data_IF_681727871786
#
_entry.id   IF_681727871786
#
_cell.length_a   1.000
_cell.length_b   1.000
_cell.length_c   1.000
_cell.angle_alpha   90.00
_cell.angle_beta   90.00
_cell.angle_gamma   90.00
#
_symmetry.space_group_name_H-M   'P 1'
#
loop_
_entity.id
_entity.type
_entity.pdbx_description
1 polymer ?
#
# COMPACT_ATOMS: atom_id res chain seq x y z
N UNK A 1 2.41 14.49 37.00
CA UNK A 1 1.63 14.44 35.62
C UNK A 1 2.93 13.67 34.54
N UNK A 2 2.66 11.99 34.79
CA UNK A 2 3.09 11.48 33.81
C UNK A 2 3.21 11.63 32.32
N UNK A 3 4.24 12.55 31.96
CA UNK A 3 4.56 12.47 30.41
C UNK A 3 4.61 10.59 29.25
N UNK A 4 2.97 10.71 29.39
CA UNK A 4 2.98 9.05 28.28
C UNK A 4 4.04 9.67 27.56
N UNK A 5 5.11 8.65 26.71
CA UNK A 5 5.70 9.35 25.52
C UNK A 5 4.62 9.06 24.42
N UNK A 6 4.60 9.61 23.72
CA UNK A 6 3.95 9.49 22.11
C UNK A 6 4.32 8.35 21.27
N UNK A 7 5.11 7.47 21.55
CA UNK A 7 5.79 6.40 21.48
C UNK A 7 5.61 4.91 21.91
N UNK A 8 4.79 5.07 23.09
CA UNK A 8 4.10 3.74 23.66
C UNK A 8 3.03 3.10 23.31
N UNK A 9 2.93 2.10 22.80
CA UNK A 9 1.16 1.38 22.74
C UNK A 9 0.72 1.03 24.14
N UNK A 10 -0.15 1.03 24.00
CA UNK A 10 -0.98 1.04 24.74
C UNK A 10 -1.08 -0.66 25.85
N UNK A 11 -1.30 -0.50 26.53
CA UNK A 11 -1.39 -1.88 27.52
C UNK A 11 -2.42 -2.59 27.20
N UNK A 12 -3.31 -1.80 27.02
CA UNK A 12 -4.79 -2.66 26.02
C UNK A 12 -4.55 -2.95 24.74
N UNK A 13 -3.58 -2.66 23.90
CA UNK A 13 -3.79 -3.37 23.23
C UNK A 13 -4.14 -5.01 22.71
N UNK A 14 -4.88 -5.29 21.29
CA UNK A 14 -4.86 -6.42 21.19
C UNK A 14 -3.86 -7.03 20.72
N UNK A 15 -2.77 -6.77 20.25
CA UNK A 15 -1.29 -7.42 19.88
C UNK A 15 -0.86 -7.90 21.21
N UNK A 16 -1.33 -7.44 22.28
CA UNK A 16 -0.43 -8.40 23.71
C UNK A 16 -1.55 -9.65 23.66
N UNK A 17 -2.77 -9.97 23.31
CA UNK A 17 -3.89 -10.98 23.41
C UNK A 17 -3.30 -12.03 22.82
N UNK A 18 -3.16 -13.29 23.73
CA UNK A 18 -2.39 -14.38 23.04
C UNK A 18 -3.44 -14.94 22.18
N UNK A 19 -5.02 -14.86 22.49
CA UNK A 19 -5.63 -15.13 21.14
C UNK A 19 -5.91 -14.33 20.19
N UNK A 20 -5.32 -12.97 19.90
CA UNK A 20 -5.05 -12.55 18.36
C UNK A 20 -4.14 -13.31 17.34
N UNK A 21 -3.82 -14.36 18.07
CA UNK A 21 -2.49 -14.78 16.68
C UNK A 21 -2.99 -16.39 16.50
N UNK A 22 -4.00 -16.28 16.99
CA UNK A 22 -5.09 -17.95 16.46
C UNK A 22 -5.62 -17.78 15.08
N UNK A 23 -5.26 -18.99 14.43
CA UNK A 23 -5.34 -19.04 13.16
C UNK A 23 -6.92 -20.23 12.66
N UNK A 24 -7.30 -20.21 11.65
CA UNK A 24 -8.29 -20.95 11.36
C UNK A 24 -7.88 -22.20 11.07
N UNK A 25 -6.60 -22.48 10.02
CA UNK A 25 -5.70 -23.96 10.00
C UNK A 25 -4.52 -23.25 10.99
N UNK A 26 -4.33 -24.25 12.09
CA UNK A 26 -2.84 -24.02 13.05
C UNK A 26 -2.28 -25.17 12.94
N UNK A 27 -2.23 -25.86 11.63
CA UNK A 27 -1.52 -27.19 11.13
C UNK A 27 0.10 -26.77 10.86
N UNK A 28 1.01 -27.18 10.81
CA UNK A 28 2.48 -27.07 10.59
C UNK A 28 2.43 -26.11 9.48
N UNK A 29 3.23 -25.08 9.35
CA UNK A 29 3.30 -24.01 8.01
C UNK A 29 4.56 -24.62 7.10
N UNK A 30 5.22 -25.37 7.39
CA UNK A 30 5.89 -26.62 6.21
C UNK A 30 5.00 -27.30 5.73
N UNK A 31 3.74 -28.00 6.47
CA UNK A 31 3.19 -28.89 5.22
C UNK A 31 2.24 -27.67 4.63
N UNK A 32 1.62 -26.56 4.64
CA UNK A 32 1.48 -25.94 4.00
C UNK A 32 1.50 -25.14 2.86
N UNK A 33 3.05 -24.38 3.16
CA UNK A 33 3.56 -23.72 2.08
C UNK A 33 4.41 -25.05 1.18
N UNK A 34 4.30 -26.30 1.58
CA UNK A 34 5.01 -27.34 0.40
C UNK A 34 4.84 -27.52 -1.15
N UNK A 35 3.13 -26.55 -1.09
CA UNK A 35 2.50 -26.98 -2.68
C UNK A 35 3.26 -25.86 -2.95
N UNK A 36 4.21 -26.07 -4.20
CA UNK A 36 4.67 -24.35 -4.98
C UNK A 36 3.16 -23.82 -5.77
N UNK A 37 3.73 -22.55 -5.39
CA UNK A 37 2.21 -21.27 -5.64
C UNK A 37 3.13 -20.23 -6.60
N UNK A 38 3.59 -20.72 -8.16
CA UNK A 38 4.14 -19.83 -9.08
C UNK A 38 2.65 -19.43 -9.76
N UNK A 39 2.01 -18.23 -8.44
CA UNK A 39 1.57 -17.26 -9.21
C UNK A 39 1.52 -15.69 -8.71
N UNK A 40 1.27 -15.07 -8.75
CA UNK A 40 1.03 -13.58 -8.64
C UNK A 40 -0.28 -13.21 -7.64
N UNK A 41 -0.28 -12.69 -6.26
CA UNK A 41 -1.38 -12.69 -5.64
C UNK A 41 -1.96 -11.48 -5.31
N UNK A 42 -1.16 -10.22 -6.51
CA UNK A 42 -2.01 -9.08 -6.43
C UNK A 42 -2.07 -9.23 -7.89
N UNK A 43 -2.78 -7.98 -8.53
CA UNK A 43 -2.84 -7.07 -9.80
C UNK A 43 -1.53 -6.62 -10.33
N UNK A 44 -1.18 -6.74 -11.37
CA UNK A 44 -0.06 -5.95 -11.69
C UNK A 44 0.17 -4.51 -11.91
N UNK A 45 -1.00 -3.61 -11.68
CA UNK A 45 -0.95 -2.64 -11.17
C UNK A 45 -0.37 -2.60 -9.72
N UNK A 46 -0.99 -3.07 -8.74
CA UNK A 46 -0.64 -3.12 -7.44
C UNK A 46 1.06 -3.91 -7.40
N UNK A 47 1.08 -4.65 -8.07
CA UNK A 47 3.02 -4.99 -8.24
C UNK A 47 3.74 -4.01 -8.64
N UNK A 48 3.68 -3.40 -9.42
CA UNK A 48 4.27 -2.40 -9.94
C UNK A 48 4.35 -0.72 -8.83
N UNK A 49 3.38 -1.17 -8.05
CA UNK A 49 3.47 0.14 -6.85
C UNK A 49 3.69 -0.28 -6.16
N UNK A 50 4.01 -1.99 -5.81
CA UNK A 50 5.19 -2.53 -4.83
C UNK A 50 6.66 -2.70 -5.30
N UNK A 51 6.76 -2.59 -6.63
CA UNK A 51 8.33 -2.86 -7.35
C UNK A 51 8.66 -0.96 -7.38
N UNK A 52 8.21 0.46 -7.77
CA UNK A 52 7.88 1.52 -7.10
C UNK A 52 8.11 1.87 -5.45
N UNK A 53 7.23 1.48 -4.88
CA UNK A 53 7.94 1.80 -3.29
C UNK A 53 9.12 1.16 -2.91
N UNK A 54 9.48 -0.23 -2.82
CA UNK A 54 11.19 -0.76 -3.07
C UNK A 54 11.98 -0.14 -3.38
N UNK A 55 12.16 -0.25 -4.83
CA UNK A 55 12.76 0.89 -5.94
C UNK A 55 12.99 2.60 -4.84
N UNK A 56 12.47 3.18 -4.64
CA UNK A 56 12.13 4.69 -3.85
C UNK A 56 12.87 4.73 -2.33
N UNK A 57 12.63 3.39 -1.82
CA UNK A 57 12.99 3.44 -0.49
C UNK A 57 14.36 2.98 -0.22
N UNK A 58 14.80 1.43 -0.77
CA UNK A 58 15.61 1.60 -0.60
C UNK A 58 17.15 2.40 -1.26
N UNK A 59 17.84 3.15 -0.66
CA UNK A 59 18.66 3.73 -1.19
C UNK A 59 19.96 4.37 -0.72
N UNK A 60 20.67 3.04 -0.75
CA UNK A 60 21.89 2.77 -0.04
C UNK A 60 22.92 2.52 -1.54
N UNK A 61 23.85 2.26 -1.64
CA UNK A 61 24.25 2.10 -2.72
C UNK A 61 25.00 0.57 -2.41
N UNK A 62 24.48 -0.59 -3.59
CA UNK A 62 25.02 -1.72 -3.68
C UNK A 62 24.42 -2.59 -1.96
N UNK A 63 23.04 -2.53 -1.80
CA UNK A 63 22.80 -2.56 -0.63
C UNK A 63 22.30 -4.62 -0.14
N UNK A 64 22.75 -4.63 0.88
CA UNK A 64 22.26 -5.95 1.15
C UNK A 64 21.17 -6.37 2.31
N UNK A 65 20.08 -7.14 0.75
CA UNK A 65 18.79 -7.05 1.69
C UNK A 65 18.18 -8.47 1.74
N UNK A 66 17.45 -8.26 2.95
CA UNK A 66 16.68 -9.74 3.12
C UNK A 66 15.39 -9.37 2.85
N UNK A 67 14.71 -10.78 1.46
CA UNK A 67 13.59 -10.57 1.68
C UNK A 67 12.72 -11.76 2.79
N UNK A 68 12.33 -11.47 3.88
CA UNK A 68 11.61 -11.94 4.77
C UNK A 68 9.87 -12.11 4.11
N UNK A 69 10.25 -13.89 4.15
CA UNK A 69 9.28 -14.85 4.02
C UNK A 69 8.89 -14.53 2.81
N UNK A 70 10.00 -14.76 1.92
CA UNK A 70 10.23 -14.76 0.65
C UNK A 70 9.68 -16.21 -0.42
N UNK A 71 8.85 -15.47 -1.57
CA UNK A 71 8.21 -16.50 -2.22
C UNK A 71 9.54 -17.11 -3.19
N UNK A 72 8.92 -16.97 -4.95
CA UNK A 72 9.39 -17.19 -6.05
C UNK A 72 9.63 -16.00 -6.67
N UNK A 73 9.05 -14.38 -6.42
CA UNK A 73 8.98 -13.43 -6.36
C UNK A 73 9.62 -12.04 -5.51
N UNK A 74 10.40 -11.91 -5.33
CA UNK A 74 10.66 -10.38 -4.13
C UNK A 74 10.29 -9.24 -4.50
N UNK A 75 9.68 -9.10 -5.70
CA UNK A 75 9.14 -7.65 -6.30
C UNK A 75 10.61 -6.59 -6.24
N UNK A 76 11.78 -6.92 -6.44
CA UNK A 76 12.76 -6.01 -6.49
C UNK A 76 12.48 -5.84 -7.86
N UNK A 77 13.16 -4.48 -8.25
CA UNK A 77 12.64 -3.83 -9.50
C UNK A 77 13.86 -4.20 -10.71
N UNK A 78 13.58 -4.50 -12.06
CA UNK A 78 14.52 -5.00 -12.83
C UNK A 78 15.98 -3.89 -13.10
N UNK A 79 15.71 -2.91 -12.68
CA UNK A 79 17.06 -1.88 -12.78
C UNK A 79 17.59 -1.57 -11.22
N UNK A 80 17.10 -2.57 -10.37
CA UNK A 80 17.92 -2.11 -8.95
C UNK A 80 19.03 -3.33 -8.81
N UNK A 81 19.89 -2.37 -8.41
CA UNK A 81 21.38 -2.87 -8.20
C UNK A 81 22.13 -3.30 -6.68
N UNK A 82 21.46 -4.58 -6.24
CA UNK A 82 21.69 -4.91 -5.03
C UNK A 82 23.30 -5.09 -4.93
N UNK A 83 23.72 -5.29 -3.82
CA UNK A 83 24.82 -6.16 -3.64
C UNK A 83 25.14 -7.25 -3.17
N UNK A 84 23.53 -7.77 -2.73
CA UNK A 84 23.39 -9.19 -2.31
C UNK A 84 22.33 -9.08 -2.15
N UNK A 85 21.01 -9.97 -2.04
CA UNK A 85 19.69 -10.04 -1.52
C UNK A 85 19.57 -11.78 -1.17
N UNK A 86 19.48 -11.95 0.03
CA UNK A 86 18.96 -12.89 0.68
C UNK A 86 17.30 -13.16 0.92
N UNK A 87 16.67 -14.48 0.42
CA UNK A 87 15.21 -14.98 0.37
C UNK A 87 15.53 -15.78 1.97
N UNK A 88 14.27 -15.28 2.80
CA UNK A 88 14.32 -16.75 3.47
C UNK A 88 12.87 -17.02 3.70
N UNK A 89 12.30 -18.02 3.26
CA UNK A 89 11.38 -18.61 3.18
C UNK A 89 11.00 -19.97 4.08
N UNK A 90 9.80 -20.61 3.08
CA UNK A 90 9.33 -22.29 3.48
C UNK A 90 9.67 -22.83 2.03
N UNK A 91 9.22 -22.19 1.02
CA UNK A 91 9.32 -23.25 -0.22
C UNK A 91 10.16 -23.58 -0.76
N UNK A 92 11.31 -24.07 -0.31
CA UNK A 92 12.54 -24.54 -1.41
C UNK A 92 12.59 -24.46 -3.17
N UNK A 93 11.33 -24.85 -3.69
CA UNK A 93 11.37 -24.42 -5.43
C UNK A 93 11.11 -23.19 -5.41
N UNK A 94 10.17 -22.82 -4.98
CA UNK A 94 9.85 -21.38 -5.23
C UNK A 94 10.97 -20.05 -4.54
N UNK A 95 11.84 -20.77 -3.38
CA UNK A 95 12.89 -19.51 -3.64
C UNK A 95 14.38 -20.04 -4.62
N UNK A 96 14.15 -21.20 -4.82
CA UNK A 96 15.22 -21.20 -6.19
C UNK A 96 14.64 -20.89 -7.64
N UNK A 97 13.56 -20.56 -7.58
CA UNK A 97 12.86 -20.04 -9.01
C UNK A 97 12.92 -18.64 -8.66
N UNK A 98 13.13 -18.11 -7.66
CA UNK A 98 13.45 -16.16 -7.60
C UNK A 98 14.63 -15.64 -8.29
N UNK A 99 14.27 -15.19 -9.57
CA UNK A 99 15.71 -14.73 -9.87
C UNK A 99 16.24 -13.29 -9.15
N UNK A 100 15.56 -12.66 -8.52
CA UNK A 100 16.11 -11.73 -7.20
C UNK A 100 17.23 -12.39 -6.45
N UNK A 101 17.14 -14.03 -6.11
CA UNK A 101 17.94 -14.33 -4.54
C UNK A 101 19.51 -14.24 -5.54
N UNK A 102 20.20 -14.30 -4.49
CA UNK A 102 21.75 -14.73 -4.67
C UNK A 102 21.79 -15.86 -3.50
N UNK A 103 21.06 -15.57 -2.83
CA UNK A 103 21.03 -16.86 -1.86
C UNK A 103 19.62 -16.89 -0.82
N UNK A 104 19.32 -18.25 -0.18
CA UNK A 104 18.08 -18.42 0.64
C UNK A 104 18.52 -19.54 1.62
N UNK A 105 17.29 -19.31 2.46
CA UNK A 105 17.48 -19.81 4.19
C UNK A 105 15.98 -20.40 4.14
N UNK A 106 15.85 -21.77 4.26
CA UNK A 106 14.46 -22.40 4.63
C UNK A 106 14.67 -22.55 6.62
N UNK A 107 13.95 -21.68 6.46
CA UNK A 107 13.64 -21.15 8.08
C UNK A 107 12.05 -20.89 8.52
N UNK A 108 11.38 -21.53 9.72
CA UNK A 108 10.21 -20.94 9.70
C UNK A 108 10.37 -20.65 11.25
N UNK A 109 9.99 -19.24 10.39
CA UNK A 109 9.65 -18.01 12.21
C UNK A 109 8.64 -18.07 13.22
N UNK A 110 7.62 -18.93 12.65
CA UNK A 110 6.31 -19.12 13.09
C UNK A 110 6.70 -20.00 14.21
N UNK A 111 7.92 -21.39 14.23
CA UNK A 111 8.46 -22.41 15.09
C UNK A 111 9.60 -21.23 15.92
N UNK A 112 10.54 -20.79 15.01
CA UNK A 112 11.56 -20.16 15.67
C UNK A 112 11.63 -18.58 15.20
N UNK A 113 11.21 -17.57 15.24
CA UNK A 113 11.39 -15.88 15.49
C UNK A 113 13.01 -15.56 15.11
N UNK A 114 13.60 -16.01 16.19
CA UNK A 114 15.19 -15.62 16.05
C UNK A 114 15.77 -16.03 14.19
N UNK A 115 16.11 -15.09 13.84
CA UNK A 115 16.66 -15.13 12.36
C UNK A 115 17.57 -15.34 12.33
N UNK A 116 18.77 -16.17 11.36
CA UNK A 116 19.59 -17.21 11.43
C UNK A 116 20.52 -16.30 10.77
N UNK A 117 20.99 -14.70 11.32
CA UNK A 117 21.61 -14.17 10.91
C UNK A 117 22.42 -13.39 11.57
N UNK A 118 23.52 -12.47 11.73
CA UNK A 118 24.73 -11.91 12.92
C UNK A 118 23.37 -10.69 12.54
N UNK A 119 24.12 -10.00 13.91
CA UNK A 119 23.90 -8.52 13.95
C UNK A 119 24.31 -7.23 13.30
N UNK A 120 23.69 -6.68 12.80
CA UNK A 120 23.99 -5.79 11.33
C UNK A 120 24.60 -5.96 10.10
N UNK A 121 23.86 -7.06 9.78
CA UNK A 121 24.42 -7.36 8.92
C UNK A 121 23.63 -6.83 7.37
N UNK A 122 21.96 -6.29 7.47
CA UNK A 122 21.27 -6.10 6.26
C UNK A 122 21.41 -4.43 6.64
N UNK A 123 21.23 -4.02 4.91
CA UNK A 123 21.02 -2.65 4.82
C UNK A 123 19.56 -2.40 4.91
N UNK A 124 18.65 -3.36 4.51
CA UNK A 124 17.31 -3.56 4.06
C UNK A 124 16.58 -4.94 4.72
N UNK A 125 15.57 -4.91 5.75
CA UNK A 125 14.46 -6.48 5.58
C UNK A 125 13.15 -5.21 5.26
N UNK A 126 13.02 -6.52 3.66
CA UNK A 126 11.50 -6.14 3.03
C UNK A 126 10.77 -7.22 3.40
N UNK A 127 9.35 -7.66 3.66
CA UNK A 127 8.38 -8.43 3.81
C UNK A 127 7.02 -8.09 2.82
N UNK A 128 7.19 -8.90 2.14
CA UNK A 128 5.74 -8.20 0.84
C UNK A 128 5.24 -9.05 1.35
N UNK A 129 3.64 -8.98 1.56
CA UNK A 129 2.36 -9.44 1.08
C UNK A 129 2.44 -11.05 2.34
N UNK A 130 3.21 -11.26 3.74
CA UNK A 130 3.34 -11.80 4.63
C UNK A 130 3.63 -11.18 5.80
N UNK A 131 3.05 -10.29 6.60
CA UNK A 131 3.36 -10.04 7.77
C UNK A 131 2.04 -10.37 8.45
N UNK A 132 0.76 -10.90 7.69
CA UNK A 132 -0.25 -11.48 8.39
C UNK A 132 -0.45 -13.18 8.08
N UNK A 133 0.47 -14.09 8.08
CA UNK A 133 1.00 -15.22 8.58
C UNK A 133 2.07 -15.12 9.70
N UNK A 134 2.56 -13.79 10.39
CA UNK A 134 3.02 -13.90 11.68
C UNK A 134 2.59 -13.82 12.69
N UNK A 135 2.56 -15.20 13.29
CA UNK A 135 2.11 -15.92 14.66
C UNK A 135 2.97 -15.58 15.95
N UNK A 136 4.37 -14.80 15.39
CA UNK A 136 5.21 -13.95 16.73
C UNK A 136 5.91 -12.94 16.25
N UNK A 137 5.06 -12.11 16.10
CA UNK A 137 5.74 -10.45 14.60
C UNK A 137 6.62 -10.05 15.76
N UNK A 138 5.82 -9.59 16.97
CA UNK A 138 6.81 -8.54 18.04
C UNK A 138 8.46 -9.52 18.31
N UNK A 139 8.31 -10.45 18.21
CA UNK A 139 9.64 -11.20 18.33
C UNK A 139 10.63 -11.18 17.32
N UNK A 140 9.81 -11.10 15.96
CA UNK A 140 10.44 -11.50 14.18
C UNK A 140 11.07 -9.61 13.63
N UNK A 141 10.16 -8.69 14.43
CA UNK A 141 10.29 -7.47 14.46
C UNK A 141 12.00 -7.13 15.23
N UNK A 142 11.60 -7.61 16.66
CA UNK A 142 13.26 -6.83 17.06
C UNK A 142 13.98 -8.18 16.46
N UNK A 143 13.80 -8.94 16.22
CA UNK A 143 15.37 -9.37 15.67
C UNK A 143 15.57 -9.72 14.06
N UNK A 144 14.44 -8.42 13.22
CA UNK A 144 14.71 -7.55 12.31
C UNK A 144 15.72 -6.80 12.35
N UNK A 145 14.53 -5.70 13.54
CA UNK A 145 16.00 -4.42 13.66
C UNK A 145 17.09 -5.06 14.69
N UNK A 146 17.60 -6.40 15.10
CA UNK A 146 18.47 -6.71 15.48
C UNK A 146 19.77 -7.32 14.07
N UNK A 147 19.15 -7.45 13.26
CA UNK A 147 20.21 -8.07 11.92
C UNK A 147 20.23 -6.93 10.96
N UNK A 148 18.98 -5.26 11.11
CA UNK A 148 19.55 -4.69 9.95
C UNK A 148 20.84 -3.93 10.99
N UNK A 149 21.84 -2.96 10.06
CA UNK A 149 22.85 -2.36 10.55
C UNK A 149 21.96 -1.28 11.29
N UNK A 150 22.37 0.24 11.49
CA UNK A 150 22.03 1.43 12.11
C UNK A 150 21.54 2.31 11.32
N UNK A 151 20.70 2.19 11.08
CA UNK A 151 19.81 3.43 9.92
C UNK A 151 19.46 2.77 8.42
N UNK A 152 19.56 1.21 8.95
CA UNK A 152 18.81 -0.09 7.73
C UNK A 152 17.49 0.45 7.58
N UNK A 153 16.86 -0.22 6.85
CA UNK A 153 14.88 0.15 6.57
C UNK A 153 14.92 -1.38 6.99
N UNK A 154 13.45 -1.68 7.74
CA UNK A 154 12.63 -2.62 7.68
C UNK A 154 11.55 -1.97 6.93
N UNK A 155 10.83 -2.26 5.97
CA UNK A 155 9.83 -2.10 5.01
C UNK A 155 8.79 -3.65 5.26
N UNK A 156 7.76 -3.02 5.64
CA UNK A 156 6.31 -4.30 5.42
C UNK A 156 5.48 -3.77 4.44
N UNK A 157 4.85 -4.85 3.53
CA UNK A 157 3.77 -4.08 2.63
C UNK A 157 3.21 -4.97 2.49
N UNK A 158 1.46 -4.91 3.12
CA UNK A 158 0.30 -5.71 2.78
C UNK A 158 -0.38 -5.25 1.82
N UNK A 159 -1.53 -6.06 1.53
CA UNK A 159 -3.18 -5.59 0.33
C UNK A 159 -4.33 -5.98 1.23
N UNK A 160 -4.93 -5.86 0.88
CA UNK A 160 -6.26 -6.79 1.19
C UNK A 160 -6.65 -8.31 1.04
N UNK A 161 -5.55 -8.65 0.13
CA UNK A 161 -5.24 -10.31 -0.23
C UNK A 161 -4.88 -11.02 0.67
N UNK A 162 -5.38 -12.41 1.11
CA UNK A 162 -4.54 -13.18 2.06
C UNK A 162 -5.23 -14.56 2.11
N UNK A 163 -4.72 -15.53 2.62
CA UNK A 163 -5.29 -16.80 3.13
C UNK A 163 -5.59 -17.13 4.44
N UNK A 164 -7.14 -16.85 4.43
CA UNK A 164 -7.79 -16.72 5.47
C UNK A 164 -7.48 -17.56 6.40
N UNK A 165 -7.27 -18.86 5.60
CA UNK A 165 -6.74 -19.95 6.74
C UNK A 165 -5.32 -19.38 7.77
N UNK A 166 -4.54 -19.53 7.26
CA UNK A 166 -3.24 -18.75 7.83
C UNK A 166 -2.90 -17.36 8.23
N UNK A 167 -3.79 -16.60 7.59
CA UNK A 167 -4.03 -15.49 8.60
C UNK A 167 -4.51 -15.53 9.80
N UNK A 168 -3.55 -14.50 10.64
CA UNK A 168 -3.98 -14.46 12.55
C UNK A 168 -5.38 -13.77 12.40
N UNK A 169 -6.07 -14.12 13.46
CA UNK A 169 -7.12 -13.99 14.06
C UNK A 169 -7.50 -11.96 13.99
N UNK A 170 -6.62 -11.31 14.37
CA UNK A 170 -6.48 -9.83 14.76
C UNK A 170 -6.46 -9.46 13.05
N UNK A 171 -5.74 -9.40 12.43
CA UNK A 171 -5.58 -9.43 10.91
C UNK A 171 -7.24 -10.09 10.12
N UNK A 172 -7.41 -10.63 10.32
CA UNK A 172 -8.60 -11.37 9.55
C UNK A 172 -9.91 -10.58 10.05
N UNK A 173 -10.04 -10.18 11.46
CA UNK A 173 -11.06 -9.37 11.82
C UNK A 173 -10.87 -8.06 12.16
N UNK A 174 -9.86 -7.46 11.83
CA UNK A 174 -9.26 -5.94 11.55
C UNK A 174 -9.68 -5.60 10.00
N UNK A 175 -10.23 -4.41 9.39
CA UNK A 175 -10.41 -3.85 8.47
C UNK A 175 -8.43 -3.14 8.00
N UNK A 176 -8.63 -2.85 7.06
CA UNK A 176 -7.33 -1.88 6.21
C UNK A 176 -6.77 -1.19 7.26
N UNK A 177 -7.60 0.30 7.89
CA UNK A 177 -6.41 1.22 8.29
C UNK A 177 -6.78 0.51 9.97
N UNK A 178 -7.32 -0.59 10.41
CA UNK A 178 -6.74 -1.15 11.65
C UNK A 178 -5.34 -1.94 11.53
N UNK A 179 -5.40 -3.03 10.45
CA UNK A 179 -3.59 -3.34 10.00
C UNK A 179 -3.18 -2.02 9.90
N UNK A 180 -3.07 -1.31 9.24
CA UNK A 180 -2.05 -0.27 9.24
C UNK A 180 -1.42 0.11 10.97
N UNK A 181 -2.35 0.17 11.74
CA UNK A 181 -2.49 0.77 13.22
C UNK A 181 -1.49 -0.67 13.94
N UNK A 182 -1.90 -1.73 13.67
CA UNK A 182 -1.67 -2.99 14.17
C UNK A 182 -0.03 -3.06 13.58
N UNK A 183 0.35 -2.88 12.63
CA UNK A 183 1.59 -3.00 12.21
C UNK A 183 2.99 -2.06 12.66
N UNK A 184 2.35 -1.06 12.78
CA UNK A 184 3.11 0.94 13.14
C UNK A 184 2.90 0.31 14.61
N UNK A 185 2.21 -0.89 15.72
CA UNK A 185 2.39 -0.95 16.82
C UNK A 185 3.34 -1.81 16.88
N UNK A 186 3.80 -3.04 15.94
CA UNK A 186 4.42 -4.00 15.87
C UNK A 186 6.21 -3.24 15.59
N UNK A 187 6.00 -2.19 15.33
CA UNK A 187 7.21 -1.67 14.91
C UNK A 187 7.62 -0.70 15.96
N UNK A 188 6.89 -0.26 17.22
CA UNK A 188 7.04 0.68 18.47
C UNK A 188 7.15 -0.37 19.34
N UNK A 189 6.77 -1.50 19.63
CA UNK A 189 7.16 -2.39 20.45
C UNK A 189 8.48 -3.32 19.93
N UNK A 190 8.58 -3.22 19.24
CA UNK A 190 10.48 -3.90 18.85
C UNK A 190 11.42 -2.37 19.27
N UNK A 191 11.08 -1.55 19.62
CA UNK A 191 11.73 -0.60 20.45
C UNK A 191 13.26 -0.16 19.78
N UNK A 192 13.39 -0.41 18.97
CA UNK A 192 14.89 0.19 17.75
C UNK A 192 14.53 0.61 16.59
N UNK A 193 13.43 1.18 16.11
CA UNK A 193 13.23 1.68 15.12
C UNK A 193 12.50 3.01 15.39
N UNK A 194 12.87 4.45 14.23
CA UNK A 194 12.41 5.28 13.86
C UNK A 194 11.29 5.72 14.22
N UNK A 195 10.53 6.96 14.08
CA UNK A 195 8.93 7.07 13.96
C UNK A 195 8.58 6.38 12.06
N UNK A 196 7.43 5.78 11.96
CA UNK A 196 6.79 5.04 10.56
C UNK A 196 6.51 6.10 9.69
N UNK A 197 6.84 5.73 9.00
CA UNK A 197 6.32 6.19 7.76
C UNK A 197 5.20 5.34 7.03
N UNK A 198 4.36 5.96 6.38
CA UNK A 198 3.35 5.28 5.79
C UNK A 198 2.94 5.56 4.09
N UNK A 199 2.80 5.03 3.43
CA UNK A 199 2.54 4.62 1.82
C UNK A 199 1.04 3.80 2.19
N UNK A 200 0.13 4.73 1.02
CA UNK A 200 -1.36 4.00 0.60
C UNK A 200 -1.23 4.40 -0.92
N UNK A 201 -1.79 3.09 -1.33
CA UNK A 201 -1.96 2.97 -3.05
C UNK A 201 -3.31 2.48 -2.97
N UNK A 202 -4.70 3.03 -3.24
CA UNK A 202 -6.12 2.54 -3.07
C UNK A 202 -7.13 3.21 -4.22
N UNK A 203 -7.96 2.54 -4.47
CA UNK A 203 -8.63 2.85 -5.53
C UNK A 203 -8.43 3.27 -6.61
N UNK A 204 -7.77 2.97 -7.38
CA UNK A 204 -7.09 3.02 -8.69
C UNK A 204 -7.63 1.48 -9.45
N UNK A 205 -7.44 2.22 -10.80
CA UNK A 205 -8.48 1.14 -12.05
C UNK A 205 -7.67 0.01 -12.25
N UNK A 206 -8.31 -1.06 -12.18
CA UNK A 206 -7.64 -2.63 -12.17
C UNK A 206 -7.18 -2.98 -13.78
N UNK A 207 -6.53 -3.36 -14.01
CA UNK A 207 -5.53 -3.56 -15.33
C UNK A 207 -6.67 -4.56 -16.05
N UNK A 208 -7.37 -4.13 -17.72
CA UNK A 208 -8.14 -4.88 -17.97
C UNK A 208 -8.17 -6.24 -18.41
N UNK A 209 -6.64 -6.61 -18.36
CA UNK A 209 -6.36 -8.16 -18.51
C UNK A 209 -6.17 -8.80 -17.41
N UNK A 210 -6.22 -7.98 -16.05
CA UNK A 210 -6.39 -9.09 -14.65
C UNK A 210 -7.94 -9.76 -15.15
N UNK A 211 -7.52 -10.89 -14.28
CA UNK A 211 -8.83 -12.25 -14.06
C UNK A 211 -10.06 -11.61 -13.57
N UNK A 212 -10.06 -10.13 -12.70
CA UNK A 212 -11.26 -9.91 -12.11
C UNK A 212 -11.60 -8.46 -12.37
N UNK A 213 -10.98 -8.18 -13.79
CA UNK A 213 -11.38 -6.54 -14.85
C UNK A 213 -12.52 -6.46 -14.09
N UNK A 214 -13.42 -7.66 -14.91
CA UNK A 214 -15.47 -7.39 -14.97
C UNK A 214 -16.01 -7.06 -14.02
N UNK A 215 -15.37 -7.24 -12.70
CA UNK A 215 -16.24 -7.87 -11.72
C UNK A 215 -16.22 -5.80 -11.14
N UNK A 216 -15.38 -4.77 -11.40
CA UNK A 216 -15.93 -3.75 -11.12
C UNK A 216 -15.30 -3.27 -10.02
N UNK A 217 -14.55 -4.47 -9.62
CA UNK A 217 -13.58 -3.61 -8.23
C UNK A 217 -11.98 -3.31 -8.84
N UNK A 218 -11.47 -2.34 -7.64
CA UNK A 218 -10.06 -1.75 -7.81
C UNK A 218 -9.06 -2.46 -8.18
N UNK A 219 -8.16 -2.15 -8.41
CA UNK A 219 -6.58 -2.70 -8.12
C UNK A 219 -6.96 -2.76 -6.81
N UNK A 220 -5.58 -3.72 -6.27
CA UNK A 220 -5.53 -4.86 -4.91
C UNK A 220 -4.76 -3.37 -4.64
N UNK A 221 -5.21 -2.63 -3.15
CA UNK A 221 -4.78 -1.46 -2.44
C UNK A 221 -3.28 -2.27 -2.19
N UNK A 222 -2.05 -1.31 -1.68
CA UNK A 222 -0.75 -1.44 -1.30
C UNK A 222 -1.05 -0.60 0.19
N UNK A 223 -0.41 -0.85 0.89
CA UNK A 223 -0.13 -0.29 2.14
C UNK A 223 1.31 -0.61 2.63
N UNK A 224 2.28 0.26 2.71
CA UNK A 224 3.72 0.04 3.35
C UNK A 224 3.80 0.91 4.43
N UNK A 225 4.21 0.54 5.48
CA UNK A 225 4.56 0.93 6.33
C UNK A 225 6.20 0.94 6.59
N UNK A 226 6.99 1.68 6.93
CA UNK A 226 8.28 1.47 6.88
C UNK A 226 8.89 2.64 8.09
N UNK A 227 10.08 1.79 8.78
CA UNK A 227 10.91 2.78 9.89
C UNK A 227 12.61 2.64 9.74
N UNK A 228 13.40 3.78 9.89
CA UNK A 228 14.53 3.12 9.85
C UNK A 228 15.07 2.70 11.07
N UNK A 229 16.09 2.04 11.22
CA UNK A 229 16.60 1.29 12.49
C UNK A 229 17.47 2.75 13.46
N UNK A 230 17.40 3.21 14.63
CA UNK A 230 17.84 4.17 15.05
C UNK A 230 19.29 3.42 15.30
N UNK A 231 19.93 5.09 15.71
CA UNK A 231 21.55 4.99 15.54
C UNK A 231 22.14 4.90 14.22
N UNK A 232 21.64 5.40 13.08
CA UNK A 232 21.99 5.78 11.66
C UNK A 232 22.86 7.25 11.95
N UNK A 233 23.95 7.35 10.82
CA UNK A 233 24.45 8.06 10.86
C UNK A 233 23.66 9.33 10.26
N UNK A 234 23.36 10.88 11.06
CA UNK A 234 22.61 11.77 10.95
C UNK A 234 23.19 12.58 9.12
N UNK A 235 24.19 11.88 9.12
CA UNK A 235 25.00 12.76 7.53
C UNK A 235 24.08 11.62 6.44
N UNK A 236 23.26 10.85 6.31
CA UNK A 236 22.51 9.75 5.39
C UNK A 236 21.87 10.59 4.99
N UNK A 237 21.96 10.32 3.28
CA UNK A 237 20.88 10.71 2.96
C UNK A 237 19.69 10.24 3.37
N UNK A 238 18.48 11.27 3.21
CA UNK A 238 17.08 10.61 3.76
C UNK A 238 16.18 9.93 2.85
N UNK A 239 15.99 8.96 2.89
CA UNK A 239 14.66 8.57 2.12
C UNK A 239 13.66 9.39 2.27
N UNK A 240 13.46 9.30 0.63
CA UNK A 240 12.04 10.11 0.16
C UNK A 240 10.43 9.70 0.12
N UNK A 241 9.78 10.80 0.36
CA UNK A 241 8.34 10.27 -0.04
C UNK A 241 8.08 9.69 -1.52
N UNK A 242 7.55 8.76 -1.11
CA UNK A 242 7.17 7.48 -2.19
C UNK A 242 6.13 8.44 -3.05
N UNK A 243 6.34 8.25 -4.12
CA UNK A 243 5.64 8.52 -5.18
C UNK A 243 5.31 7.80 -6.68
N UNK A 244 4.37 7.25 -6.66
CA UNK A 244 4.11 6.50 -7.84
C UNK A 244 4.01 7.35 -8.81
N UNK A 245 4.41 6.19 -10.18
CA UNK A 245 4.49 7.18 -11.64
C UNK A 245 2.41 7.00 -11.21
N UNK A 246 2.39 8.01 -12.26
CA UNK A 246 0.51 8.12 -12.64
C UNK A 246 1.20 8.68 -14.04
N UNK A 247 0.00 8.42 -14.76
CA UNK A 247 -0.14 8.92 -16.32
C UNK A 247 0.12 10.76 -15.51
N UNK A 248 0.47 11.60 -16.77
CA UNK A 248 0.87 13.03 -16.54
C UNK A 248 0.17 13.90 -16.74
N UNK A 249 -0.43 14.89 -15.73
CA UNK A 249 -1.55 15.92 -15.93
C UNK A 249 -0.98 16.37 -16.91
N UNK A 250 -2.00 16.93 -17.88
CA UNK A 250 -1.63 17.79 -18.67
C UNK A 250 -1.19 18.91 -18.20
N UNK A 251 -0.26 19.99 -18.95
CA UNK A 251 0.21 21.79 -17.89
C UNK A 251 -0.87 22.44 -17.97
N UNK A 252 -0.41 23.32 -16.64
CA UNK A 252 -1.63 24.24 -15.91
C UNK A 252 -2.23 24.67 -17.38
N UNK A 253 -1.14 25.34 -18.12
CA UNK A 253 -1.46 26.52 -19.31
C UNK A 253 -2.42 25.60 -20.17
N UNK A 254 -2.40 23.83 -20.49
CA UNK A 254 -3.33 23.41 -21.21
C UNK A 254 -4.58 22.65 -20.22
N UNK A 255 -4.50 22.66 -19.31
CA UNK A 255 -5.87 22.52 -18.19
C UNK A 255 -6.95 23.66 -18.61
N UNK A 256 -5.85 24.76 -17.98
CA UNK A 256 -6.70 26.20 -17.90
C UNK A 256 -7.46 26.37 -19.43
N UNK A 257 -6.78 25.90 -20.84
CA UNK A 257 -7.02 26.22 -21.98
C UNK A 257 -8.51 25.59 -22.14
N UNK A 258 -8.18 23.89 -21.51
CA UNK A 258 -9.24 23.23 -21.84
C UNK A 258 -11.00 23.47 -20.94
N UNK A 259 -10.40 23.62 -19.59
CA UNK A 259 -11.69 24.41 -18.71
C UNK A 259 -12.47 25.71 -19.12
N UNK A 260 -11.85 26.36 -20.07
CA UNK A 260 -12.82 27.18 -20.76
C UNK A 260 -13.72 26.42 -22.12
N UNK A 261 -13.05 25.81 -22.38
CA UNK A 261 -13.64 24.95 -24.11
C UNK A 261 -14.73 23.98 -22.92
N UNK A 262 -15.02 23.55 -21.67
CA UNK A 262 -15.83 22.17 -21.29
C UNK A 262 -17.46 23.27 -21.51
N UNK A 263 -17.80 24.14 -21.55
CA UNK A 263 -19.02 24.48 -21.61
C UNK A 263 -19.36 24.31 -23.23
N UNK A 264 -18.52 23.82 -23.87
CA UNK A 264 -18.66 23.81 -25.10
C UNK A 264 -19.05 22.50 -25.86
N UNK A 265 -17.78 21.56 -25.07
CA UNK A 265 -16.79 20.50 -25.58
C UNK A 265 -18.03 19.33 -24.82
N UNK A 266 -18.00 19.43 -23.62
CA UNK A 266 -18.54 18.58 -22.17
C UNK A 266 -17.24 18.03 -22.12
N UNK A 267 -16.36 17.97 -22.41
CA UNK A 267 -15.09 16.89 -21.97
C UNK A 267 -14.96 17.67 -20.50
N UNK A 268 -13.90 16.66 -20.20
CA UNK A 268 -13.24 16.88 -19.13
C UNK A 268 -11.65 17.38 -19.36
N UNK A 269 -11.18 18.10 -18.50
CA UNK A 269 -9.87 18.96 -18.33
C UNK A 269 -8.95 18.12 -18.84
N UNK A 270 -8.87 17.48 -17.97
CA UNK A 270 -7.72 16.02 -17.28
C UNK A 270 -7.62 15.29 -18.41
N UNK A 271 -8.77 14.65 -18.32
CA UNK A 271 -8.56 13.07 -19.51
C UNK A 271 -8.95 13.52 -21.08
N UNK A 272 -9.64 14.61 -21.67
CA UNK A 272 -10.82 15.04 -22.43
C UNK A 272 -11.80 13.82 -22.79
N UNK A 273 -11.91 12.67 -21.87
CA UNK A 273 -13.14 12.14 -22.19
C UNK A 273 -14.44 12.69 -21.95
N UNK A 274 -15.54 12.50 -22.43
CA UNK A 274 -16.91 13.48 -22.79
C UNK A 274 -17.04 12.84 -21.38
N UNK A 275 -18.04 13.56 -20.48
CA UNK A 275 -18.29 14.41 -18.83
C UNK A 275 -20.27 13.07 -19.17
N UNK A 276 -20.01 12.87 -17.90
CA UNK A 276 -21.69 12.27 -18.33
C UNK A 276 -22.81 13.13 -17.27
N UNK A 277 -23.90 13.53 -17.80
CA UNK A 277 -24.85 14.44 -16.75
C UNK A 277 -25.50 13.42 -15.83
N UNK A 278 -25.68 13.98 -14.81
CA UNK A 278 -25.30 14.11 -12.96
C UNK A 278 -26.63 14.63 -12.25
N UNK A 279 -27.42 13.87 -12.20
CA UNK A 279 -28.92 14.53 -11.53
C UNK A 279 -28.26 15.33 -10.16
N UNK A 280 -28.19 16.51 -9.64
CA UNK A 280 -28.03 16.95 -8.35
C UNK A 280 -29.68 16.56 -7.36
N UNK A 281 -28.92 15.70 -6.04
CA UNK A 281 -29.83 15.15 -5.19
C UNK A 281 -30.33 16.60 -4.70
N UNK A 282 -32.10 16.18 -5.01
CA UNK A 282 -33.09 16.71 -3.91
C UNK A 282 -32.82 16.60 -2.84
N UNK A 283 -32.17 17.16 -2.17
CA UNK A 283 -31.96 17.37 -0.44
C UNK A 283 -32.84 18.48 0.03
N UNK A 284 -34.35 17.86 0.65
CA UNK A 284 -34.63 18.90 1.42
C UNK A 284 -34.37 19.57 2.94
N UNK A 285 -33.09 19.39 3.32
CA UNK A 285 -32.17 19.85 4.42
C UNK A 285 -31.21 20.94 3.94
N UNK A 286 -31.05 20.83 2.84
CA UNK A 286 -29.44 21.36 2.49
C UNK A 286 -29.36 21.51 0.84
N UNK A 287 -30.31 22.56 -0.22
CA UNK A 287 -29.59 22.91 -1.33
C UNK A 287 -28.32 23.33 -0.97
N UNK A 288 -27.45 22.62 -1.72
CA UNK A 288 -26.47 23.51 -1.58
C UNK A 288 -25.64 23.81 -2.89
N UNK A 289 -26.49 23.49 -3.81
CA UNK A 289 -26.86 24.29 -5.52
C UNK A 289 -27.96 24.30 -6.50
N UNK A 290 -27.76 25.13 -6.88
CA UNK A 290 -29.20 26.36 -7.11
C UNK A 290 -29.43 25.08 -9.11
N UNK A 291 -28.80 24.14 -9.01
CA UNK A 291 -29.14 23.63 -10.77
C UNK A 291 -29.46 22.46 -10.43
N UNK A 292 -30.20 21.28 -11.53
CA UNK A 292 -30.75 20.29 -11.26
C UNK A 292 -29.82 19.62 -11.47
N UNK A 293 -28.96 19.77 -12.54
CA UNK A 293 -27.70 18.53 -12.97
C UNK A 293 -26.19 19.50 -13.25
N UNK A 294 -25.51 18.84 -12.84
CA UNK A 294 -24.10 19.03 -13.43
C UNK A 294 -23.74 17.67 -14.57
N UNK A 295 -22.11 18.24 -14.85
CA UNK A 295 -21.43 17.15 -15.85
C UNK A 295 -20.44 16.69 -14.86
N UNK A 296 -19.87 15.33 -14.87
CA UNK A 296 -19.23 14.60 -14.00
C UNK A 296 -18.05 13.82 -14.42
N UNK A 297 -16.82 13.76 -14.72
CA UNK A 297 -16.26 13.30 -15.54
C UNK A 297 -16.36 11.40 -14.28
N UNK A 298 -16.60 10.50 -15.13
CA UNK A 298 -16.88 9.33 -14.82
C UNK A 298 -15.61 8.18 -14.98
N UNK A 299 -14.35 9.10 -15.99
CA UNK A 299 -13.06 8.16 -16.74
C UNK A 299 -12.48 8.07 -14.95
N UNK A 300 -12.76 6.61 -14.81
CA UNK A 300 -11.70 5.87 -13.86
C UNK A 300 -10.47 6.12 -14.11
N UNK A 301 -9.92 6.59 -15.19
CA UNK A 301 -8.64 6.18 -15.77
C UNK A 301 -8.32 7.93 -16.20
N UNK A 302 -8.47 8.78 -15.15
CA UNK A 302 -8.59 9.94 -15.59
C UNK A 302 -7.53 10.22 -14.31
N UNK A 303 -6.04 11.19 -15.04
CA UNK A 303 -5.38 11.43 -14.04
C UNK A 303 -4.98 12.16 -12.88
N UNK A 304 -6.39 13.04 -12.95
CA UNK A 304 -7.14 13.92 -11.78
C UNK A 304 -7.41 13.29 -10.77
N UNK A 305 -8.47 12.30 -10.93
CA UNK A 305 -8.99 11.00 -10.38
C UNK A 305 -7.94 10.28 -9.78
N UNK A 306 -7.00 9.65 -10.26
CA UNK A 306 -5.94 8.78 -9.94
C UNK A 306 -5.40 9.53 -8.77
N UNK A 307 -4.90 10.66 -9.60
CA UNK A 307 -4.46 11.48 -8.38
C UNK A 307 -4.88 11.80 -7.19
N UNK A 308 -5.93 11.91 -7.12
CA UNK A 308 -6.69 12.73 -5.73
C UNK A 308 -7.21 11.38 -4.72
N UNK A 309 -6.45 10.30 -5.11
CA UNK A 309 -6.18 9.11 -3.99
C UNK A 309 -4.97 9.27 -3.10
N UNK A 310 -4.09 9.63 -3.62
CA UNK A 310 -3.00 9.96 -2.99
C UNK A 310 -3.03 11.43 -2.37
N UNK A 311 -3.68 12.24 -3.58
CA UNK A 311 -3.22 13.30 -2.80
C UNK A 311 -3.84 13.90 -1.74
N UNK A 312 -5.32 13.24 -1.37
CA UNK A 312 -6.33 13.23 -0.02
C UNK A 312 -5.47 12.82 0.97
N UNK A 313 -4.86 11.34 0.73
CA UNK A 313 -4.62 10.70 1.97
C UNK A 313 -2.94 11.38 3.04
N UNK A 314 -2.49 12.03 1.87
CA UNK A 314 -1.21 13.22 2.58
C UNK A 314 -1.74 14.29 3.38
N UNK A 315 -2.80 14.78 2.54
CA UNK A 315 -3.70 16.57 2.91
C UNK A 315 -4.75 16.21 4.25
N UNK A 316 -5.05 15.04 4.15
CA UNK A 316 -6.45 15.11 5.31
C UNK A 316 -6.86 13.45 5.95
N UNK A 317 -5.62 12.41 5.55
CA UNK A 317 -5.57 11.08 6.10
C UNK A 317 -7.24 10.56 6.43
N UNK A 318 -7.89 11.51 4.65
CA UNK A 318 -9.07 10.50 4.35
C UNK A 318 -8.79 10.24 2.71
N UNK A 319 -9.46 8.54 2.71
CA UNK A 319 -9.82 7.79 2.02
C UNK A 319 -11.09 8.23 0.79
N UNK A 320 -10.32 9.47 0.27
CA UNK A 320 -11.16 10.12 -0.81
C UNK A 320 -10.48 10.45 -2.03
N UNK A 321 -11.10 10.37 -3.18
CA UNK A 321 -10.30 10.66 -4.50
C UNK A 321 -11.47 12.03 -4.95
N UNK A 322 -11.28 12.65 -6.13
CA UNK A 322 -11.90 13.74 -6.37
C UNK A 322 -12.36 13.31 -7.94
N UNK A 323 -13.61 13.70 -8.36
CA UNK A 323 -13.65 13.76 -9.75
C UNK A 323 -13.52 15.22 -9.83
N UNK A 324 -13.64 15.65 -11.75
CA UNK A 324 -14.43 16.77 -12.03
C UNK A 324 -15.21 16.96 -12.37
N UNK A 325 -15.83 17.81 -11.52
CA UNK A 325 -17.40 18.39 -12.01
C UNK A 325 -17.43 19.62 -12.84
N UNK A 326 -18.15 19.77 -13.98
CA UNK A 326 -18.89 20.95 -14.35
C UNK A 326 -20.01 21.29 -14.08
N UNK A 327 -19.80 22.77 -13.44
CA UNK A 327 -21.54 23.20 -13.11
C UNK A 327 -21.91 24.31 -14.52
N UNK A 328 -22.86 23.86 -15.38
CA UNK A 328 -23.35 24.59 -16.40
C UNK A 328 -24.17 25.83 -16.43
N UNK A 329 -23.85 26.66 -14.96
CA UNK A 329 -24.96 27.80 -15.03
C UNK A 329 -23.65 28.64 -14.96
N UNK A 330 -22.57 28.41 -13.92
CA UNK A 330 -21.75 29.02 -14.01
C UNK A 330 -20.79 29.14 -14.60
N UNK A 331 -20.42 28.16 -15.49
CA UNK A 331 -19.42 27.94 -16.57
C UNK A 331 -18.48 27.46 -15.62
N UNK A 332 -17.88 26.94 -14.50
CA UNK A 332 -17.11 26.78 -13.76
C UNK A 332 -16.72 24.74 -13.78
N UNK A 333 -15.21 24.54 -13.50
CA UNK A 333 -14.77 23.59 -13.09
C UNK A 333 -15.10 23.35 -12.08
N UNK A 334 -14.91 22.08 -10.85
CA UNK A 334 -14.84 22.12 -9.45
C UNK A 334 -14.71 20.60 -9.07
N UNK A 335 -13.68 20.43 -7.98
CA UNK A 335 -13.90 19.05 -7.43
C UNK A 335 -14.81 18.24 -6.69
N UNK A 336 -15.27 17.27 -7.16
CA UNK A 336 -16.23 16.75 -6.10
C UNK A 336 -15.51 15.41 -5.20
N UNK A 337 -15.79 15.29 -4.25
CA UNK A 337 -14.66 14.23 -3.14
C UNK A 337 -15.86 12.99 -3.64
N UNK A 338 -14.95 11.85 -3.62
CA UNK A 338 -15.67 10.44 -4.34
C UNK A 338 -15.24 9.62 -2.82
N UNK A 339 -15.93 8.86 -2.49
CA UNK A 339 -15.10 7.24 -1.53
C UNK A 339 -14.95 6.47 -1.93
N UNK A 340 -15.20 5.75 -3.14
CA UNK A 340 -15.45 4.78 -3.78
C UNK A 340 -15.43 5.41 -5.54
N UNK A 341 -14.81 4.31 -6.31
CA UNK A 341 -14.75 4.67 -7.46
C UNK A 341 -16.63 4.45 -8.07
N UNK A 342 -17.40 3.90 -7.38
CA UNK A 342 -18.59 3.47 -7.33
C UNK A 342 -19.97 5.16 -7.93
N UNK A 343 -19.08 5.69 -6.22
CA UNK A 343 -19.55 6.71 -5.53
C UNK A 343 -20.37 7.77 -7.01
N UNK A 344 -21.48 8.15 -6.65
CA UNK A 344 -22.26 9.08 -7.86
C UNK A 344 -22.70 8.72 -8.96
N UNK A 345 -22.39 7.42 -9.19
CA UNK A 345 -22.45 7.03 -10.67
C UNK A 345 -24.32 6.62 -10.56
N UNK A 346 -24.60 6.02 -9.44
CA UNK A 346 -26.15 5.74 -9.56
C UNK A 346 -27.06 7.23 -10.09
N UNK A 347 -26.49 8.38 -10.10
CA UNK A 347 -27.01 9.76 -10.48
C UNK A 347 -26.83 9.87 -11.90
N UNK A 348 -26.69 9.04 -12.93
CA UNK A 348 -26.42 9.49 -14.02
C UNK A 348 -27.33 9.20 -14.41
N UNK A 349 -27.86 10.59 -15.51
CA UNK A 349 -28.67 10.60 -16.45
C UNK A 349 -28.70 10.27 -17.90
N UNK A 350 -29.55 10.36 -18.67
CA UNK A 350 -29.38 10.11 -20.16
C UNK A 350 -29.24 11.08 -20.85
#
# INVERSE_FOLDING_TARGET
>A
MMHLSANQVSELSPIYNPDSYQRLDDSDDGQFYKVDRFVSHLDSLALQTVEDVIGSLIIEDSPIVLDLMAGWDSHIPEGFKPGKVVGLGLNENELKSNKSLDEYVLHDINKDPRLPFSDASFDAVINSVSVDYMIRPLEVFKEAGRILKPGGLLLVIFSNRMFPQKAFRLWRESNEDERVIIVDEFFKEAGVFEKTSLFISRGKPRPSNDKYASEGIPSDPIYALYAEKTGGNPARRKRPDVSVRYRELPSAEEIARREKSVKDTLCCPYCGEKMSKWQVPDNPFCQTWDNDFMYICFNDNCSYYVRGWDVMYKGTNQGLSYRCMFNPVNGCCSPIPVPTPNALKEGIIS
#
